data_IF_895585381426
#
_entry.id   IF_895585381426
#
_cell.length_a   1.000
_cell.length_b   1.000
_cell.length_c   1.000
_cell.angle_alpha   90.00
_cell.angle_beta   90.00
_cell.angle_gamma   90.00
#
_symmetry.space_group_name_H-M   'P 1'
#
loop_
_entity.id
_entity.type
_entity.pdbx_description
1 polymer ?
#
# COMPACT_ATOMS: atom_id res chain seq x y z
N UNK A 1 -18.95 18.73 -18.06
CA UNK A 1 -18.83 17.84 -16.94
C UNK A 1 -18.50 16.68 -17.69
N UNK A 2 -17.50 16.11 -16.18
CA UNK A 2 -17.24 14.73 -16.75
C UNK A 2 -17.96 13.57 -15.63
N UNK A 3 -18.54 12.92 -16.79
CA UNK A 3 -19.51 12.14 -16.08
C UNK A 3 -19.17 11.06 -14.71
N UNK A 4 -19.97 11.17 -13.66
CA UNK A 4 -19.79 10.24 -12.39
C UNK A 4 -19.62 9.29 -12.94
N UNK A 5 -18.12 8.69 -12.30
CA UNK A 5 -17.32 7.11 -12.56
C UNK A 5 -17.47 6.20 -11.40
N UNK A 6 -18.64 5.39 -10.58
CA UNK A 6 -18.59 5.09 -9.37
C UNK A 6 -18.52 3.53 -9.73
N UNK A 7 -17.31 2.65 -9.68
CA UNK A 7 -16.78 1.50 -9.93
C UNK A 7 -17.23 0.36 -8.26
N UNK A 8 -17.67 -0.66 -8.64
CA UNK A 8 -18.09 -1.80 -7.63
C UNK A 8 -16.86 -2.06 -6.90
N UNK A 9 -16.66 -2.26 -6.30
CA UNK A 9 -15.35 -3.17 -4.97
C UNK A 9 -16.21 -4.33 -4.44
N UNK A 10 -16.00 -5.63 -5.15
CA UNK A 10 -16.71 -6.40 -4.55
C UNK A 10 -15.77 -7.14 -3.76
N UNK A 11 -14.41 -7.29 -3.72
CA UNK A 11 -13.84 -8.02 -2.47
C UNK A 11 -13.83 -6.95 -1.57
N UNK A 12 -14.16 -5.46 -1.27
CA UNK A 12 -14.18 -4.79 -0.03
C UNK A 12 -15.39 -5.25 0.48
N UNK A 13 -16.86 -5.04 -0.39
CA UNK A 13 -18.04 -5.30 0.06
C UNK A 13 -17.85 -6.81 0.79
N UNK A 14 -17.49 -7.72 0.31
CA UNK A 14 -17.15 -8.85 0.97
C UNK A 14 -17.05 -8.78 2.65
N UNK A 15 -15.67 -8.30 2.89
CA UNK A 15 -15.21 -8.11 4.07
C UNK A 15 -15.84 -6.99 4.68
N UNK A 16 -16.30 -5.65 4.04
CA UNK A 16 -17.22 -4.86 5.07
C UNK A 16 -19.12 -5.60 5.42
N UNK A 17 -19.20 -7.03 4.22
CA UNK A 17 -20.76 -7.19 4.60
C UNK A 17 -21.81 -6.25 4.38
N UNK A 18 -21.11 -4.80 3.23
CA UNK A 18 -22.47 -3.96 2.39
C UNK A 18 -21.39 -3.14 1.38
N UNK A 19 -22.33 -3.17 0.55
CA UNK A 19 -22.04 -2.67 -0.86
C UNK A 19 -20.97 -1.80 -0.64
N UNK A 20 -20.02 -1.80 -1.29
CA UNK A 20 -18.66 -0.46 -1.44
C UNK A 20 -18.75 -0.45 -2.97
N UNK A 21 -17.79 0.93 -3.15
CA UNK A 21 -17.65 1.30 -4.41
C UNK A 21 -16.32 2.15 -4.02
N UNK A 22 -15.67 2.49 -5.44
CA UNK A 22 -14.40 3.68 -5.86
C UNK A 22 -15.53 4.82 -6.38
N UNK A 23 -15.11 5.86 -6.21
CA UNK A 23 -15.68 7.25 -7.06
C UNK A 23 -14.65 7.54 -7.90
N UNK A 24 -14.34 7.37 -8.70
CA UNK A 24 -12.83 7.49 -10.05
C UNK A 24 -13.05 8.61 -10.52
N UNK A 25 -14.12 9.56 -10.76
CA UNK A 25 -14.50 10.61 -12.08
C UNK A 25 -16.06 10.81 -11.24
N UNK A 26 -16.00 12.58 -11.59
CA UNK A 26 -17.15 13.11 -11.29
C UNK A 26 -17.64 13.45 -10.50
N UNK A 27 -16.63 13.97 -9.47
CA UNK A 27 -15.99 14.22 -8.15
C UNK A 27 -17.12 14.90 -7.92
N UNK A 28 -17.18 16.25 -8.37
CA UNK A 28 -18.49 17.61 -8.76
C UNK A 28 -19.88 17.33 -8.72
N UNK A 29 -19.90 16.62 -9.54
CA UNK A 29 -21.18 15.81 -9.87
C UNK A 29 -21.63 14.60 -8.85
N UNK A 30 -20.68 14.45 -8.21
CA UNK A 30 -21.64 13.09 -7.24
C UNK A 30 -22.45 13.07 -6.19
N UNK A 31 -23.45 12.71 -6.08
CA UNK A 31 -24.41 12.88 -5.19
C UNK A 31 -25.02 11.03 -4.78
N UNK A 32 -25.40 11.16 -3.24
CA UNK A 32 -25.57 9.82 -2.48
C UNK A 32 -27.05 9.32 -3.09
N UNK A 33 -27.39 10.11 -3.94
CA UNK A 33 -29.19 9.41 -5.00
C UNK A 33 -28.43 8.26 -5.95
N UNK A 34 -27.11 8.55 -6.53
CA UNK A 34 -26.45 7.51 -7.43
C UNK A 34 -25.99 6.26 -6.63
N UNK A 35 -26.44 6.25 -5.19
CA UNK A 35 -25.86 4.75 -5.40
C UNK A 35 -26.55 4.00 -5.71
N UNK A 36 -26.38 2.77 -5.86
CA UNK A 36 -27.22 1.70 -6.18
C UNK A 36 -28.01 1.21 -4.99
N UNK A 37 -28.03 1.18 -3.51
CA UNK A 37 -28.08 0.69 -2.26
C UNK A 37 -27.67 1.55 -1.22
N UNK A 38 -27.92 1.86 0.03
CA UNK A 38 -27.77 1.97 1.50
C UNK A 38 -28.34 0.69 2.04
N UNK A 39 -27.31 0.90 3.24
CA UNK A 39 -25.87 1.52 3.46
C UNK A 39 -25.23 0.95 2.48
N UNK A 40 -24.24 1.76 1.83
CA UNK A 40 -23.09 1.56 1.00
C UNK A 40 -21.82 2.67 1.82
N UNK A 41 -20.83 1.73 1.46
CA UNK A 41 -19.28 2.26 1.72
C UNK A 41 -18.77 2.88 0.61
N UNK A 42 -18.16 4.24 0.57
CA UNK A 42 -17.62 5.18 -0.49
C UNK A 42 -16.26 5.68 -0.86
N UNK A 43 -15.52 4.92 -1.01
CA UNK A 43 -14.16 5.93 -1.38
C UNK A 43 -13.78 6.29 -2.49
N UNK A 44 -13.14 7.52 -2.13
CA UNK A 44 -12.50 8.40 -3.49
C UNK A 44 -10.76 8.68 -2.85
N UNK A 45 -10.45 8.92 -4.08
CA UNK A 45 -8.76 9.25 -4.20
C UNK A 45 -9.10 10.56 -4.90
N UNK A 46 -8.85 12.10 -3.94
CA UNK A 46 -8.68 13.35 -4.57
C UNK A 46 -7.88 13.98 -4.73
N UNK A 47 -7.05 14.10 -5.88
CA UNK A 47 -5.95 15.43 -5.65
C UNK A 47 -5.98 16.42 -4.82
N UNK A 48 -5.05 16.49 -3.84
CA UNK A 48 -5.26 17.43 -2.40
C UNK A 48 -5.48 19.14 -3.23
N UNK A 49 -5.12 19.48 -4.98
CA UNK A 49 -5.00 20.49 -5.58
C UNK A 49 -6.59 20.50 -6.25
N UNK A 50 -7.82 20.01 -5.98
CA UNK A 50 -8.86 19.87 -6.65
C UNK A 50 -9.61 20.16 -5.17
N UNK A 51 -9.39 21.49 -5.06
CA UNK A 51 -10.33 21.87 -3.78
C UNK A 51 -12.18 21.55 -3.64
N UNK A 52 -12.78 22.23 -4.97
CA UNK A 52 -13.61 21.95 -5.57
C UNK A 52 -14.43 21.36 -4.88
N UNK A 53 -14.03 19.87 -5.98
CA UNK A 53 -14.26 19.00 -5.42
C UNK A 53 -13.82 17.85 -3.92
N UNK A 54 -12.93 18.39 -3.13
CA UNK A 54 -13.07 17.99 -1.56
C UNK A 54 -14.33 18.35 -1.20
N UNK A 55 -14.67 19.98 -1.10
CA UNK A 55 -15.43 20.67 -0.63
C UNK A 55 -16.73 20.02 -0.91
N UNK A 56 -17.00 19.64 -2.19
CA UNK A 56 -18.43 19.02 -2.54
C UNK A 56 -18.48 17.77 -1.98
N UNK A 57 -17.55 16.77 -1.83
CA UNK A 57 -17.85 15.32 -1.40
C UNK A 57 -17.90 15.49 0.22
N UNK A 58 -17.23 16.43 0.90
CA UNK A 58 -17.18 16.89 2.32
C UNK A 58 -18.87 17.22 2.78
N UNK A 59 -19.62 17.85 1.23
CA UNK A 59 -20.87 18.12 1.66
C UNK A 59 -21.72 17.18 1.11
N UNK A 60 -21.45 15.88 1.01
CA UNK A 60 -22.01 14.54 0.41
C UNK A 60 -21.84 13.92 1.37
N UNK A 61 -21.09 14.32 3.04
CA UNK A 61 -20.87 13.00 4.01
C UNK A 61 -19.70 12.33 4.12
N UNK A 62 -18.41 12.90 2.96
CA UNK A 62 -17.46 12.10 2.91
C UNK A 62 -16.24 12.50 3.81
N UNK A 63 -15.83 11.96 4.58
CA UNK A 63 -14.27 12.83 5.63
C UNK A 63 -12.93 12.68 4.98
N UNK A 64 -11.89 13.07 4.87
CA UNK A 64 -11.07 13.12 4.97
C UNK A 64 -10.14 11.80 5.85
N UNK A 65 -9.83 10.67 5.39
CA UNK A 65 -9.17 9.77 6.40
C UNK A 65 -8.16 9.63 6.30
N UNK A 66 -7.29 9.93 5.08
CA UNK A 66 -6.21 10.43 4.79
C UNK A 66 -5.24 10.79 3.82
N UNK A 67 -4.07 11.18 4.24
CA UNK A 67 -3.37 12.21 2.64
C UNK A 67 -2.25 11.26 2.04
N UNK A 68 -2.44 10.45 0.77
CA UNK A 68 -1.22 9.37 0.52
C UNK A 68 -0.31 10.54 -0.09
N UNK A 69 0.77 10.15 -0.17
CA UNK A 69 2.34 10.97 -0.72
C UNK A 69 2.58 9.74 -1.55
N UNK A 70 3.61 9.69 -2.37
CA UNK A 70 3.63 9.61 -3.96
C UNK A 70 5.28 9.86 -3.62
N UNK A 71 6.35 8.56 -3.88
CA UNK A 71 8.02 9.16 -3.96
C UNK A 71 8.10 8.42 -5.11
N UNK A 72 8.46 8.77 -6.17
CA UNK A 72 9.57 8.01 -7.15
C UNK A 72 10.84 8.51 -7.44
N UNK A 73 11.72 7.80 -7.84
CA UNK A 73 13.40 7.97 -8.34
C UNK A 73 14.16 6.42 -8.58
N UNK A 74 15.25 7.41 -8.42
CA UNK A 74 16.18 5.56 -8.18
C UNK A 74 17.02 5.74 -6.95
N UNK A 75 17.06 4.78 -6.43
CA UNK A 75 17.72 4.77 -4.97
C UNK A 75 19.11 4.77 -5.18
N UNK A 76 19.51 6.00 -4.58
CA UNK A 76 20.92 6.90 -4.51
C UNK A 76 22.04 5.35 -3.68
N UNK A 77 21.59 4.75 -3.06
CA UNK A 77 22.58 3.82 -2.04
C UNK A 77 22.10 2.20 -2.72
N UNK A 78 23.21 1.86 -2.86
CA UNK A 78 22.93 0.10 -3.28
C UNK A 78 24.22 -0.64 -2.33
N UNK A 79 24.58 -0.08 -1.38
CA UNK A 79 25.26 -0.88 -0.01
C UNK A 79 24.11 -1.43 1.01
N UNK A 80 24.19 -3.01 0.33
CA UNK A 80 23.41 -3.73 1.70
C UNK A 80 24.21 -3.99 2.77
N UNK A 81 24.11 -3.45 4.06
CA UNK A 81 24.82 -3.67 5.04
C UNK A 81 24.22 -5.43 5.89
N UNK A 82 24.81 -6.05 5.74
CA UNK A 82 25.21 -7.48 5.61
C UNK A 82 25.45 -8.30 7.18
N UNK A 83 25.04 -7.10 8.24
CA UNK A 83 25.08 -7.90 9.42
C UNK A 83 24.10 -8.76 9.93
N UNK A 84 24.38 -10.23 10.08
CA UNK A 84 22.86 -10.72 10.30
C UNK A 84 21.90 -11.02 9.83
N UNK A 85 21.66 -10.30 8.02
CA UNK A 85 20.40 -10.34 7.94
C UNK A 85 20.39 -11.27 6.14
N UNK A 86 19.64 -11.74 5.66
CA UNK A 86 19.25 -12.68 4.35
C UNK A 86 18.27 -12.36 3.30
N UNK A 87 18.28 -11.93 2.24
CA UNK A 87 17.76 -11.43 1.83
C UNK A 87 17.00 -12.47 0.33
N UNK A 88 16.12 -12.95 -0.13
CA UNK A 88 15.59 -13.89 -1.07
C UNK A 88 14.28 -13.69 -1.65
N UNK A 89 13.81 -14.65 -2.93
CA UNK A 89 12.40 -14.56 -3.16
C UNK A 89 11.84 -15.39 -2.41
N UNK A 90 10.43 -15.36 -1.86
CA UNK A 90 9.77 -15.76 -1.11
C UNK A 90 9.25 -16.97 -1.84
N UNK A 91 8.97 -17.75 -0.56
CA UNK A 91 8.69 -19.50 -1.09
C UNK A 91 7.71 -19.27 -0.40
N UNK A 92 6.65 -20.48 -0.72
CA UNK A 92 5.24 -20.78 -0.24
C UNK A 92 5.18 -21.01 1.10
N UNK A 93 6.09 -21.57 2.01
CA UNK A 93 6.64 -21.67 3.01
C UNK A 93 6.53 -20.49 3.76
N UNK A 94 6.79 -19.73 3.14
CA UNK A 94 6.84 -17.69 4.20
C UNK A 94 5.29 -17.31 4.55
N UNK A 95 4.61 -18.17 3.68
CA UNK A 95 2.86 -16.94 3.24
C UNK A 95 2.58 -17.45 4.98
N UNK A 96 2.41 -18.49 5.83
CA UNK A 96 1.88 -18.10 7.12
C UNK A 96 3.02 -16.21 7.68
N UNK A 97 4.21 -16.77 7.54
CA UNK A 97 5.05 -15.46 8.27
C UNK A 97 5.09 -14.36 7.81
N UNK A 98 5.11 -13.97 6.32
CA UNK A 98 3.99 -12.90 5.90
C UNK A 98 3.36 -12.32 6.14
N UNK A 99 1.83 -13.04 6.15
CA UNK A 99 0.57 -12.80 6.53
C UNK A 99 0.86 -12.05 7.74
N UNK A 100 1.30 -12.70 8.58
CA UNK A 100 1.19 -12.09 9.74
C UNK A 100 1.99 -10.86 9.90
N UNK A 101 3.42 -10.59 9.05
CA UNK A 101 3.69 -9.51 9.32
C UNK A 101 2.72 -8.33 9.12
N UNK A 102 2.00 -8.79 7.42
CA UNK A 102 0.74 -7.78 6.80
C UNK A 102 -0.19 -7.83 7.91
N UNK A 103 -0.81 -8.58 8.54
CA UNK A 103 -1.50 -8.12 9.49
C UNK A 103 -1.21 -7.37 10.49
N UNK A 104 0.13 -7.28 11.34
CA UNK A 104 0.51 -7.06 12.58
C UNK A 104 1.04 -5.29 12.27
N UNK A 105 1.41 -5.01 11.15
CA UNK A 105 2.54 -4.06 11.00
C UNK A 105 2.28 -2.84 10.09
N UNK A 106 0.70 -3.02 9.29
CA UNK A 106 0.16 -2.51 8.29
C UNK A 106 -0.65 -1.12 9.02
N UNK A 107 -0.27 -0.51 10.62
CA UNK A 107 -1.19 0.01 11.68
C UNK A 107 -1.63 1.62 10.54
N UNK A 108 -0.70 1.76 10.31
CA UNK A 108 -0.54 3.56 9.39
C UNK A 108 -1.43 3.64 7.99
N UNK A 109 -2.72 3.37 8.06
CA UNK A 109 -3.31 3.23 6.43
C UNK A 109 -4.61 3.42 6.86
N UNK A 110 -5.45 4.28 5.51
CA UNK A 110 -6.26 4.16 5.55
C UNK A 110 -8.03 3.80 6.33
N UNK A 111 -7.73 2.27 6.02
CA UNK A 111 -8.33 1.36 6.72
C UNK A 111 -8.22 0.92 8.08
N UNK A 112 -7.28 1.21 8.51
CA UNK A 112 -7.30 1.31 9.99
C UNK A 112 -7.84 2.98 10.97
N UNK A 113 -7.48 3.65 9.82
CA UNK A 113 -7.61 5.23 10.11
C UNK A 113 -9.23 5.73 9.84
N UNK A 114 -9.68 4.72 9.10
CA UNK A 114 -11.10 4.87 9.30
C UNK A 114 -12.50 4.60 10.33
N UNK A 115 -13.30 5.25 11.03
CA UNK A 115 -13.99 4.69 11.94
C UNK A 115 -15.08 3.94 11.51
N UNK A 116 -15.15 3.65 10.11
CA UNK A 116 -16.48 2.77 9.51
C UNK A 116 -15.62 1.70 9.58
N UNK A 117 -14.55 1.70 9.39
CA UNK A 117 -13.82 -0.24 9.14
C UNK A 117 -13.54 -0.93 10.65
N UNK A 118 -14.11 -1.91 10.74
CA UNK A 118 -13.68 -2.62 12.08
C UNK A 118 -12.64 -3.02 12.01
N UNK A 119 -11.31 -2.57 13.79
CA UNK A 119 -10.11 -3.00 13.44
C UNK A 119 -9.38 -4.42 13.18
N UNK A 120 -10.17 -5.46 13.26
CA UNK A 120 -10.19 -6.74 12.63
C UNK A 120 -10.32 -6.54 11.58
N UNK A 121 -11.09 -6.29 10.24
CA UNK A 121 -11.48 -5.83 9.15
C UNK A 121 -9.93 -5.08 8.68
N UNK A 122 -9.39 -4.36 9.25
CA UNK A 122 -8.28 -3.62 8.75
C UNK A 122 -6.83 -4.55 9.05
N UNK A 123 -6.97 -5.33 9.71
CA UNK A 123 -6.00 -6.11 9.43
C UNK A 123 -5.93 -7.44 8.67
N UNK A 124 -7.39 -7.65 8.69
CA UNK A 124 -7.35 -8.90 7.49
C UNK A 124 -6.97 -8.48 6.14
N UNK A 125 -7.21 -6.88 5.83
CA UNK A 125 -7.58 -6.20 4.38
C UNK A 125 -5.55 -6.32 4.29
N UNK A 126 -5.29 -6.28 4.62
CA UNK A 126 -3.78 -6.54 4.17
C UNK A 126 -2.82 -7.78 4.35
N UNK A 127 -3.51 -8.56 5.39
CA UNK A 127 -2.82 -9.85 5.68
C UNK A 127 -3.31 -10.62 4.04
N UNK A 128 -5.07 -10.64 3.64
CA UNK A 128 -5.41 -10.86 2.19
C UNK A 128 -4.59 -10.32 1.33
N UNK A 129 -4.46 -8.96 1.13
CA UNK A 129 -3.89 -8.48 0.25
C UNK A 129 -2.57 -9.18 -0.01
N UNK A 130 -1.53 -9.57 0.73
CA UNK A 130 -0.34 -10.17 0.51
C UNK A 130 -0.58 -11.40 0.14
N UNK A 131 -1.63 -11.99 0.75
CA UNK A 131 -1.74 -13.73 0.11
C UNK A 131 -2.27 -13.65 -0.96
N UNK A 132 -2.98 -12.61 -1.90
CA UNK A 132 -3.09 -12.50 -2.86
C UNK A 132 -2.04 -13.17 -4.26
N UNK A 133 -0.59 -12.70 -3.58
CA UNK A 133 0.95 -13.32 -4.46
C UNK A 133 0.64 -14.64 -4.27
N UNK A 134 0.73 -15.61 -3.46
CA UNK A 134 0.38 -17.00 -2.91
C UNK A 134 -0.39 -17.53 -4.01
N UNK A 135 -1.28 -16.74 -4.53
CA UNK A 135 -2.31 -17.37 -5.03
C UNK A 135 -2.15 -16.78 -6.95
N UNK A 136 -1.40 -15.84 -6.94
CA UNK A 136 -1.35 -16.03 -8.31
C UNK A 136 -2.01 -14.34 -8.75
N UNK A 137 -2.44 -13.70 -7.62
CA UNK A 137 -3.34 -12.98 -8.01
C UNK A 137 -3.07 -11.19 -7.83
N UNK A 138 -1.65 -11.64 -7.66
CA UNK A 138 -1.38 -9.61 -7.16
C UNK A 138 0.36 -9.88 -7.02
N UNK A 139 1.16 -8.81 -7.44
CA UNK A 139 2.41 -8.79 -7.32
C UNK A 139 3.58 -9.77 -8.28
N UNK A 140 4.23 -9.19 -9.06
CA UNK A 140 5.37 -10.00 -9.50
C UNK A 140 6.54 -10.65 -9.10
N UNK A 141 6.76 -9.77 -8.00
CA UNK A 141 8.09 -10.01 -7.04
C UNK A 141 7.93 -10.09 -5.42
N UNK A 142 7.73 -11.26 -4.60
CA UNK A 142 7.85 -10.98 -3.12
C UNK A 142 9.18 -11.69 -2.48
N UNK A 143 9.83 -10.31 -2.09
CA UNK A 143 10.61 -10.76 -1.41
C UNK A 143 10.53 -11.02 0.20
N UNK A 144 11.66 -11.10 0.77
CA UNK A 144 11.70 -11.14 2.23
C UNK A 144 13.07 -11.53 2.76
N UNK A 145 13.17 -10.76 3.83
CA UNK A 145 14.26 -11.07 5.01
C UNK A 145 14.19 -11.84 6.08
N UNK A 146 15.38 -12.23 6.39
CA UNK A 146 15.68 -13.41 7.91
C UNK A 146 16.80 -12.91 8.43
N UNK A 147 16.64 -13.31 9.74
CA UNK A 147 17.20 -13.16 10.75
C UNK A 147 17.26 -14.09 11.09
N UNK A 148 18.89 -15.15 11.50
CA UNK A 148 18.36 -16.44 12.24
C UNK A 148 17.21 -17.21 11.49
N UNK A 149 17.55 -17.22 10.12
CA UNK A 149 16.08 -18.21 9.33
C UNK A 149 14.83 -17.33 10.02
N UNK A 150 14.68 -16.82 10.59
CA UNK A 150 13.38 -16.19 10.51
C UNK A 150 13.03 -15.29 10.09
N UNK A 151 11.86 -15.16 9.18
CA UNK A 151 11.03 -14.27 8.29
C UNK A 151 10.76 -12.95 9.21
N UNK A 152 11.33 -11.53 9.41
CA UNK A 152 11.54 -10.62 9.82
C UNK A 152 11.41 -9.69 9.05
N UNK A 153 10.81 -9.34 7.27
CA UNK A 153 9.98 -8.59 7.04
C UNK A 153 9.80 -8.95 5.52
N UNK A 154 9.32 -8.31 4.44
CA UNK A 154 9.03 -8.71 2.91
C UNK A 154 8.82 -7.19 2.35
N UNK A 155 8.72 -7.43 1.33
CA UNK A 155 8.47 -6.20 0.21
C UNK A 155 7.66 -7.10 -1.27
N UNK A 156 6.93 -6.63 -1.31
CA UNK A 156 5.65 -7.34 -2.29
C UNK A 156 6.04 -5.79 -3.50
N UNK A 157 6.34 -6.18 -4.89
CA UNK A 157 6.76 -5.45 -5.75
C UNK A 157 5.62 -5.67 -7.30
N UNK A 158 5.08 -4.67 -7.99
CA UNK A 158 4.74 -4.76 -9.76
C UNK A 158 5.53 -4.01 -10.03
N UNK A 159 5.84 -4.93 -11.20
CA UNK A 159 6.77 -4.12 -12.49
C UNK A 159 5.00 -3.49 -13.67
N UNK A 160 5.16 -2.09 -13.49
CA UNK A 160 3.91 -1.08 -13.98
C UNK A 160 4.96 -0.21 -15.18
N UNK A 161 5.08 -0.83 -16.37
CA UNK A 161 6.02 0.00 -17.76
C UNK A 161 7.00 -0.31 -17.33
N UNK A 162 8.12 0.99 -17.18
CA UNK A 162 9.02 1.15 -16.66
C UNK A 162 9.18 1.74 -15.38
N UNK A 163 7.92 1.36 -14.68
CA UNK A 163 8.05 1.48 -12.99
C UNK A 163 8.26 0.39 -12.47
N UNK A 164 8.81 0.30 -11.09
CA UNK A 164 9.21 -0.47 -10.62
C UNK A 164 8.29 -0.18 -8.62
N UNK A 165 6.67 -0.74 -9.13
CA UNK A 165 6.08 -0.04 -7.81
C UNK A 165 6.41 -0.93 -6.52
N UNK A 166 6.67 -0.48 -5.13
CA UNK A 166 6.60 -0.91 -4.26
C UNK A 166 4.93 -1.20 -3.84
N UNK A 167 4.68 -2.20 -3.87
CA UNK A 167 2.72 -2.50 -3.58
C UNK A 167 2.65 -2.56 -1.93
N UNK A 168 3.75 -3.34 -1.07
CA UNK A 168 3.91 -3.87 0.27
C UNK A 168 5.01 -3.65 0.42
N UNK A 169 5.66 -2.73 2.00
CA UNK A 169 6.76 -3.17 2.58
C UNK A 169 6.52 -3.10 4.54
N UNK A 170 7.11 -4.12 4.90
CA UNK A 170 6.52 -4.20 6.27
C UNK A 170 8.42 -4.98 6.93
N UNK A 171 8.14 -4.79 7.91
CA UNK A 171 9.86 -5.06 8.79
C UNK A 171 8.57 -5.46 10.77
N UNK A 172 8.77 -6.74 11.22
CA UNK A 172 8.35 -6.87 12.22
C UNK A 172 8.76 -5.82 13.29
N UNK A 173 8.08 -5.27 14.30
CA UNK A 173 8.56 -4.49 14.91
C UNK A 173 9.21 -4.05 15.44
N UNK A 174 10.32 -5.86 16.31
CA UNK A 174 11.36 -5.70 17.32
C UNK A 174 12.42 -5.92 16.31
N UNK A 175 12.65 -5.87 14.77
CA UNK A 175 13.41 -5.80 13.85
C UNK A 175 13.25 -4.50 12.97
N UNK A 176 12.31 -3.49 13.28
CA UNK A 176 12.85 -2.45 12.61
C UNK A 176 13.75 -1.13 13.16
N UNK A 177 14.22 -0.50 12.53
CA UNK A 177 15.24 0.70 12.68
C UNK A 177 16.99 -0.47 12.68
N UNK A 178 16.94 -1.31 11.67
CA UNK A 178 17.96 -2.23 11.78
C UNK A 178 18.49 -2.23 10.21
N UNK A 179 17.69 -1.45 9.83
CA UNK A 179 17.99 -1.22 8.00
C UNK A 179 17.13 -2.13 6.83
N UNK A 180 16.74 -3.12 7.54
CA UNK A 180 16.04 -4.10 6.79
C UNK A 180 15.22 -3.52 5.27
N UNK A 181 14.33 -2.15 5.93
CA UNK A 181 13.18 -2.34 4.97
C UNK A 181 14.06 -1.80 3.68
N UNK A 182 15.76 -0.70 3.94
CA UNK A 182 16.22 -0.22 3.14
C UNK A 182 17.03 -1.20 2.22
N UNK A 183 17.56 -2.21 2.98
CA UNK A 183 18.03 -3.39 2.53
C UNK A 183 17.38 -4.22 1.39
N UNK A 184 16.17 -4.22 1.86
CA UNK A 184 14.71 -5.18 1.18
C UNK A 184 14.72 -4.15 -0.78
N UNK A 185 14.67 -2.85 -0.38
CA UNK A 185 14.44 -2.23 -1.48
C UNK A 185 15.73 -2.38 -2.33
N UNK A 186 16.90 -2.01 -2.04
CA UNK A 186 18.03 -1.76 -2.52
C UNK A 186 18.26 -3.55 -3.20
N UNK A 187 18.27 -4.47 -2.63
CA UNK A 187 18.41 -5.75 -2.99
C UNK A 187 17.66 -5.84 -4.03
N UNK A 188 16.06 -5.61 -4.24
CA UNK A 188 15.21 -5.65 -5.02
C UNK A 188 15.61 -5.05 -6.28
N UNK A 189 16.50 -3.80 -6.29
CA UNK A 189 16.20 -2.51 -7.34
C UNK A 189 17.45 -2.87 -7.96
N UNK A 190 18.48 -3.74 -7.29
CA UNK A 190 20.20 -4.74 -7.39
C UNK A 190 19.17 -5.82 -9.09
N UNK A 191 18.39 -6.81 -8.01
CA UNK A 191 18.03 -8.06 -9.00
C UNK A 191 17.31 -8.67 -9.32
N UNK A 192 16.36 -6.99 -9.19
CA UNK A 192 14.74 -7.76 -9.90
C UNK A 192 13.97 -6.11 -10.38
N UNK A 193 14.44 -5.50 -10.38
CA UNK A 193 14.58 -4.32 -11.45
C UNK A 193 13.53 -4.56 -13.08
N UNK A 194 14.31 -5.39 -13.62
CA UNK A 194 14.56 -5.71 -14.72
C UNK A 194 14.44 -4.67 -15.80
N UNK A 195 13.68 -3.98 -16.58
CA UNK A 195 13.78 -3.01 -17.43
C UNK A 195 13.42 -1.54 -16.68
N UNK A 196 12.86 -1.67 -15.35
CA UNK A 196 12.59 -0.53 -14.47
C UNK A 196 13.66 0.74 -14.49
N UNK A 197 13.12 1.71 -14.43
CA UNK A 197 13.77 2.64 -14.77
C UNK A 197 13.95 3.79 -13.42
N UNK A 198 13.02 3.69 -12.55
CA UNK A 198 12.24 4.33 -11.34
C UNK A 198 11.55 3.41 -10.67
N UNK A 199 11.57 3.54 -9.25
CA UNK A 199 11.35 3.40 -8.28
C UNK A 199 9.81 3.63 -8.00
N UNK A 200 8.45 3.26 -7.75
CA UNK A 200 7.50 4.71 -7.53
C UNK A 200 6.87 3.52 -5.90
N UNK A 201 6.80 4.29 -4.47
CA UNK A 201 6.12 3.77 -3.84
C UNK A 201 5.10 5.26 -3.52
N UNK A 202 4.15 4.25 -2.53
CA UNK A 202 3.29 5.10 -1.62
C UNK A 202 2.95 5.21 -0.47
N UNK A 203 2.95 6.23 0.52
CA UNK A 203 3.10 5.95 2.01
C UNK A 203 1.67 7.15 2.47
N UNK A 204 1.26 6.85 3.72
CA UNK A 204 1.00 7.97 4.29
C UNK A 204 1.74 9.29 4.96
N UNK A 205 1.18 10.69 4.49
CA UNK A 205 1.54 11.57 5.69
C UNK A 205 1.68 11.83 6.99
N UNK A 206 1.46 10.56 7.65
CA UNK A 206 1.43 9.96 9.08
C UNK A 206 2.45 9.34 9.38
N UNK A 207 3.00 8.67 8.34
CA UNK A 207 4.03 7.65 7.91
C UNK A 207 5.45 7.94 8.08
N UNK A 208 5.74 8.66 9.50
CA UNK A 208 7.22 9.36 9.08
C UNK A 208 8.46 8.31 9.12
N UNK A 209 8.06 7.56 9.24
CA UNK A 209 9.33 6.19 9.59
C UNK A 209 9.43 5.93 7.30
N UNK A 210 8.33 5.34 7.16
CA UNK A 210 8.48 5.78 5.45
C UNK A 210 8.81 6.87 5.17
N UNK A 211 8.37 8.23 5.26
CA UNK A 211 8.57 9.20 4.58
C UNK A 211 10.36 9.19 4.83
N UNK A 212 10.88 9.30 5.94
CA UNK A 212 12.20 8.82 5.84
C UNK A 212 13.02 8.06 5.31
N UNK A 213 12.60 7.13 5.38
CA UNK A 213 12.79 6.47 4.60
C UNK A 213 13.62 6.26 2.66
N UNK A 214 12.17 7.07 2.47
CA UNK A 214 12.37 7.19 0.75
C UNK A 214 12.67 8.30 0.60
N UNK A 215 12.82 9.29 1.33
CA UNK A 215 13.74 10.56 1.14
C UNK A 215 15.39 10.20 1.59
N UNK A 216 16.04 9.23 2.70
CA UNK A 216 16.95 8.68 3.05
C UNK A 216 17.48 7.61 1.37
N UNK A 217 16.41 7.03 0.66
CA UNK A 217 17.03 6.33 -0.40
C UNK A 217 17.05 7.21 -1.62
N UNK A 218 16.48 8.35 -1.43
CA UNK A 218 17.07 9.85 -2.42
C UNK A 218 15.79 9.33 -2.95
N UNK A 219 14.91 9.13 -3.02
CA UNK A 219 13.45 9.01 -3.83
C UNK A 219 12.69 10.84 -3.77
N UNK A 220 12.12 11.38 -4.43
CA UNK A 220 11.59 12.68 -4.30
C UNK A 220 10.54 12.18 -4.58
N UNK A 221 9.20 13.26 -3.88
CA UNK A 221 7.76 13.26 -3.26
C UNK A 221 8.08 13.84 -4.79
N UNK A 222 6.76 13.14 -5.09
CA UNK A 222 5.88 13.45 -6.40
C UNK A 222 4.58 14.56 -6.45
#
# INVERSE_FOLDING_TARGET
>A
MAATELQADPWLSEKLGKPAFNLRKGFTEFSLSLLPSSPAFVSAKVATTEHEACLHLQRQGFRVIDVGLQYRGKPNQFEISKIGQSFRTARNEDEPAVCQIAAEEFLLNRFHEDPEIPLIISSQIKRDWVANFFLGKRGDVLLVATVQDEVCGFLLLIHQGNQFVIDLIAVKSRFQQQGIAKNLICFAWKHHRQSAQEILVGTQISNSASISLYSHLGLELK
#
